data_IF_010597485651
#
_entry.id   IF_010597485651
#
_cell.length_a   1.000
_cell.length_b   1.000
_cell.length_c   1.000
_cell.angle_alpha   90.00
_cell.angle_beta   90.00
_cell.angle_gamma   90.00
#
_symmetry.space_group_name_H-M   'P 1'
#
loop_
_entity.id
_entity.type
_entity.pdbx_description
1 polymer ?
#
# COMPACT_ATOMS: atom_id res chain seq x y z
N UNK A 1 -11.60 1.52 -17.97
CA UNK A 1 -13.06 1.52 -16.88
C UNK A 1 -12.97 3.53 -16.40
N UNK A 2 -12.68 3.01 -14.95
CA UNK A 2 -13.43 4.23 -14.19
C UNK A 2 -12.49 5.42 -14.92
N UNK A 3 -11.39 5.25 -15.81
CA UNK A 3 -10.44 6.50 -16.08
C UNK A 3 -11.15 6.76 -17.51
N UNK A 4 -11.83 6.08 -18.40
CA UNK A 4 -12.54 6.09 -19.56
C UNK A 4 -13.69 6.54 -19.48
N UNK A 5 -14.62 5.97 -18.38
CA UNK A 5 -15.71 6.90 -18.20
C UNK A 5 -16.21 7.99 -17.88
N UNK A 6 -14.62 8.61 -16.63
CA UNK A 6 -14.34 9.89 -16.29
C UNK A 6 -12.99 10.71 -16.18
N UNK A 7 -12.63 10.93 -17.53
CA UNK A 7 -11.25 11.40 -17.92
C UNK A 7 -11.45 12.29 -17.24
N UNK A 8 -11.71 13.65 -17.07
CA UNK A 8 -12.02 14.52 -16.43
C UNK A 8 -11.99 14.68 -15.10
N UNK A 9 -12.13 13.32 -14.49
CA UNK A 9 -11.65 13.20 -12.99
C UNK A 9 -10.73 13.18 -12.43
N UNK A 10 -9.95 13.72 -11.06
CA UNK A 10 -8.70 13.49 -10.48
C UNK A 10 -9.26 11.59 -9.97
N UNK A 11 -8.56 10.91 -10.54
CA UNK A 11 -8.25 9.81 -9.82
C UNK A 11 -6.61 9.41 -8.53
N UNK A 12 -7.43 9.27 -7.85
CA UNK A 12 -5.94 8.77 -6.57
C UNK A 12 -6.46 7.67 -5.59
N UNK A 13 -5.07 7.29 -6.01
CA UNK A 13 -5.21 5.90 -5.03
C UNK A 13 -4.82 5.89 -3.91
N UNK A 14 -4.77 4.81 -2.54
CA UNK A 14 -4.00 4.23 -1.29
C UNK A 14 -3.58 2.64 -2.03
N UNK A 15 -2.31 2.71 -1.97
CA UNK A 15 -2.08 1.53 -2.58
C UNK A 15 -0.88 1.19 -2.18
N UNK A 16 -1.12 -0.24 -1.12
CA UNK A 16 -0.61 -1.16 -0.27
C UNK A 16 0.83 -2.01 -0.79
N UNK A 17 1.47 -1.35 -0.40
CA UNK A 17 3.05 -2.02 -0.80
C UNK A 17 2.91 -3.05 -0.12
N UNK A 18 3.79 -4.41 -1.01
CA UNK A 18 3.84 -5.59 0.05
C UNK A 18 5.21 -5.53 0.54
N UNK A 19 5.17 -6.42 1.62
CA UNK A 19 6.84 -7.12 2.53
C UNK A 19 6.75 -8.25 2.73
N UNK A 20 7.40 -8.64 2.54
CA UNK A 20 8.09 -9.73 3.18
C UNK A 20 8.18 -9.96 4.22
N UNK A 21 7.94 -9.28 5.30
CA UNK A 21 8.49 -8.89 7.12
C UNK A 21 6.37 -9.44 7.32
N UNK A 22 5.48 -8.85 6.60
CA UNK A 22 4.20 -8.60 6.97
C UNK A 22 3.19 -9.80 6.32
N UNK A 23 3.71 -10.73 5.38
CA UNK A 23 3.01 -11.28 4.29
C UNK A 23 4.26 -12.45 4.03
N UNK A 24 3.45 -13.99 3.97
CA UNK A 24 4.13 -14.99 3.47
C UNK A 24 3.90 -15.62 1.82
N UNK A 25 3.24 -14.55 1.50
CA UNK A 25 2.58 -14.59 -0.28
C UNK A 25 3.78 -14.47 -0.76
N UNK A 26 4.16 -15.75 -1.29
CA UNK A 26 5.57 -15.28 -2.73
C UNK A 26 5.47 -15.12 -4.10
N UNK A 27 3.79 -14.44 -3.98
CA UNK A 27 3.33 -13.87 -5.72
C UNK A 27 3.14 -12.76 -5.41
N UNK A 28 3.16 -11.93 -4.36
CA UNK A 28 3.08 -10.67 -4.24
C UNK A 28 3.72 -9.76 -5.01
N UNK A 29 5.05 -10.16 -5.05
CA UNK A 29 5.77 -8.97 -5.65
C UNK A 29 5.53 -9.07 -7.50
N UNK A 30 4.85 -9.89 -8.09
CA UNK A 30 4.30 -10.38 -9.69
C UNK A 30 2.95 -9.55 -9.54
N UNK A 31 1.97 -9.54 -8.94
CA UNK A 31 0.87 -8.65 -8.32
C UNK A 31 0.98 -7.30 -8.19
N UNK A 32 1.91 -6.75 -7.45
CA UNK A 32 2.31 -5.37 -7.15
C UNK A 32 2.77 -4.99 -8.57
N UNK A 33 3.81 -5.56 -8.99
CA UNK A 33 4.73 -5.05 -10.26
C UNK A 33 3.71 -4.96 -11.46
N UNK A 34 2.79 -5.59 -11.64
CA UNK A 34 1.80 -5.95 -12.64
C UNK A 34 0.57 -4.53 -12.27
N UNK A 35 0.48 -4.22 -11.37
CA UNK A 35 -0.27 -3.42 -10.63
C UNK A 35 -0.01 -1.63 -10.90
N UNK A 36 1.56 -1.58 -10.25
CA UNK A 36 1.97 -0.59 -10.55
C UNK A 36 2.41 -0.12 -12.21
N UNK A 37 2.69 -1.07 -12.94
CA UNK A 37 2.36 -0.38 -14.23
C UNK A 37 0.87 -0.04 -14.28
N UNK A 38 -0.31 -0.84 -13.96
CA UNK A 38 -1.46 0.23 -14.35
C UNK A 38 -1.94 1.30 -13.82
N UNK A 39 -1.02 1.73 -12.24
CA UNK A 39 -1.22 2.55 -11.74
C UNK A 39 -0.57 3.88 -12.09
N UNK A 40 0.48 3.65 -12.74
CA UNK A 40 1.07 4.77 -13.72
C UNK A 40 0.42 5.41 -15.02
N UNK A 41 -0.47 4.65 -15.35
CA UNK A 41 -0.77 5.05 -16.69
C UNK A 41 -2.54 5.66 -16.09
N UNK A 42 -3.37 5.13 -15.25
CA UNK A 42 -4.67 5.58 -14.57
C UNK A 42 -4.64 6.54 -13.84
N UNK A 43 -3.79 6.47 -13.21
CA UNK A 43 -3.78 7.33 -11.61
C UNK A 43 -3.41 8.64 -11.76
N UNK A 44 -3.76 9.83 -11.40
CA UNK A 44 -3.25 11.22 -11.29
C UNK A 44 -2.78 11.45 -10.43
N UNK A 45 -2.35 10.88 -9.02
CA UNK A 45 -1.86 10.30 -7.76
C UNK A 45 -1.92 8.76 -6.62
N UNK A 46 -0.78 8.52 -6.25
CA UNK A 46 -0.98 7.26 -5.80
C UNK A 46 -0.20 7.46 -4.43
N UNK A 47 -0.81 7.36 -3.68
CA UNK A 47 0.30 6.90 -2.13
C UNK A 47 0.29 5.73 -1.57
N UNK A 48 1.32 5.59 -1.84
CA UNK A 48 2.03 3.77 -1.98
C UNK A 48 2.48 3.85 0.13
N UNK A 49 1.62 3.13 0.18
CA UNK A 49 1.81 2.69 2.23
C UNK A 49 2.43 1.34 2.06
N UNK A 50 3.94 1.22 2.16
CA UNK A 50 4.48 0.50 2.29
C UNK A 50 4.45 -0.46 3.74
N UNK A 51 3.71 -1.54 3.79
CA UNK A 51 3.92 -2.55 4.70
C UNK A 51 5.14 -2.38 5.97
N UNK A 52 6.56 -2.64 5.35
CA UNK A 52 7.86 -2.47 5.45
C UNK A 52 7.80 -1.72 6.44
N UNK A 53 7.42 -0.08 5.73
CA UNK A 53 7.66 1.13 6.50
C UNK A 53 6.64 1.25 8.05
N UNK A 54 5.52 0.51 7.86
CA UNK A 54 4.84 0.38 8.74
C UNK A 54 5.08 -0.42 9.95
N UNK A 55 5.69 -1.57 9.12
CA UNK A 55 5.88 -2.75 10.38
C UNK A 55 7.54 -2.43 11.06
N UNK A 56 8.06 -1.63 10.41
CA UNK A 56 9.19 -0.77 11.34
C UNK A 56 9.20 0.58 11.82
N UNK A 57 7.96 1.38 11.79
CA UNK A 57 7.18 2.00 12.58
C UNK A 57 6.93 1.50 14.17
N UNK A 58 5.75 0.58 13.66
CA UNK A 58 5.51 0.18 14.60
C UNK A 58 6.38 -0.98 15.43
N UNK A 59 7.08 -1.63 15.24
CA UNK A 59 8.32 -2.38 15.59
C UNK A 59 9.20 -1.35 16.40
N UNK A 60 10.20 -0.48 15.65
CA UNK A 60 10.72 0.43 16.30
C UNK A 60 10.90 1.42 17.00
N UNK A 61 9.72 2.32 16.64
CA UNK A 61 8.93 3.14 17.84
C UNK A 61 8.01 2.98 18.34
N UNK A 62 7.24 2.57 17.96
CA UNK A 62 5.32 2.02 19.00
C UNK A 62 6.21 1.22 19.87
N UNK A 63 7.65 0.30 19.43
CA UNK A 63 8.22 -0.74 20.44
C UNK A 63 7.30 -1.98 20.62
N UNK A 64 6.29 -2.06 19.47
CA UNK A 64 5.72 -3.53 19.50
C UNK A 64 6.16 -4.78 19.73
N UNK A 65 6.31 -5.49 19.98
CA UNK A 65 7.13 -6.76 19.58
C UNK A 65 6.88 -7.78 18.91
N UNK A 66 5.46 -7.77 18.21
CA UNK A 66 5.00 -7.88 17.06
C UNK A 66 3.73 -7.83 16.81
N UNK A 67 3.97 -6.90 15.81
CA UNK A 67 2.68 -6.07 15.09
C UNK A 67 1.79 -6.93 14.07
N UNK A 68 0.49 -6.23 14.23
CA UNK A 68 -0.71 -7.07 13.95
C UNK A 68 -1.33 -6.04 12.90
N UNK A 69 -1.84 -6.62 11.48
CA UNK A 69 -2.71 -5.78 10.66
C UNK A 69 -3.40 -4.77 11.58
N UNK A 70 -4.24 -5.18 12.59
CA UNK A 70 -4.70 -4.09 13.25
C UNK A 70 -3.52 -2.60 13.63
N UNK A 71 -2.63 -2.64 14.57
CA UNK A 71 -1.69 -1.80 14.62
C UNK A 71 -1.11 -0.95 13.05
N UNK A 72 -0.93 -1.67 12.43
CA UNK A 72 -0.58 -1.13 10.82
C UNK A 72 -1.53 -0.39 10.22
N UNK A 73 -3.10 -0.91 10.55
CA UNK A 73 -3.85 -0.08 9.74
C UNK A 73 -4.38 1.04 10.78
N UNK A 74 -4.03 1.13 11.86
CA UNK A 74 -4.16 2.09 12.91
C UNK A 74 -3.37 3.28 12.39
N UNK A 75 -1.77 3.05 12.13
CA UNK A 75 -1.27 4.28 11.35
C UNK A 75 -1.65 4.82 9.86
N UNK A 76 -2.03 3.49 9.20
CA UNK A 76 -2.82 4.00 7.86
C UNK A 76 -4.26 4.98 8.34
N UNK A 77 -4.72 4.85 8.86
CA UNK A 77 -6.63 5.28 9.20
C UNK A 77 -6.09 6.88 10.05
N UNK A 78 -5.42 6.94 10.50
CA UNK A 78 -4.42 8.34 10.88
C UNK A 78 -3.65 9.23 9.89
N UNK A 79 -3.59 8.56 8.82
CA UNK A 79 -2.79 9.40 7.83
C UNK A 79 -4.17 9.81 6.43
#
# INVERSE_FOLDING_TARGET
KIREEYPDRIMNTFSVVPSPKVSDTVVEPYNATLSVHQLVENTDETYCIDNEALYDICFRTLKLTTPTYGDLNHLVSAT
#
